data_IF_687380874229
#
_entry.id   IF_687380874229
#
_cell.length_a   1.000
_cell.length_b   1.000
_cell.length_c   1.000
_cell.angle_alpha   90.00
_cell.angle_beta   90.00
_cell.angle_gamma   90.00
#
_symmetry.space_group_name_H-M   'P 1'
#
loop_
_entity.id
_entity.type
_entity.pdbx_description
1 polymer ?
#
# COMPACT_ATOMS: atom_id res chain seq x y z
N UNK A 1 18.44 -29.34 -7.69
CA UNK A 1 18.45 -29.19 -6.27
C UNK A 1 17.61 -27.64 -6.20
N UNK A 2 16.78 -27.61 -5.45
CA UNK A 2 15.98 -26.52 -5.26
C UNK A 2 16.99 -25.10 -4.52
N UNK A 3 17.89 -24.67 -5.21
CA UNK A 3 18.72 -23.56 -4.10
C UNK A 3 17.84 -22.81 -2.51
N UNK A 4 16.53 -23.04 -2.57
CA UNK A 4 15.75 -22.23 -1.86
C UNK A 4 14.58 -22.93 -1.53
N UNK A 5 14.85 -23.10 0.24
CA UNK A 5 13.23 -23.66 0.21
C UNK A 5 12.23 -22.93 0.13
N UNK A 6 11.10 -23.51 -0.04
CA UNK A 6 9.70 -22.55 -0.42
C UNK A 6 9.06 -21.68 1.18
N UNK A 7 9.60 -21.33 2.18
CA UNK A 7 9.73 -20.98 3.29
C UNK A 7 10.49 -19.31 3.31
N UNK A 8 11.64 -19.61 2.33
CA UNK A 8 12.22 -18.60 2.24
C UNK A 8 11.89 -17.79 1.39
N UNK A 9 11.79 -18.54 -0.09
CA UNK A 9 10.82 -17.80 -1.24
C UNK A 9 9.68 -17.13 -0.95
N UNK A 10 8.94 -17.79 0.09
CA UNK A 10 7.35 -17.25 0.18
C UNK A 10 8.05 -15.73 1.00
N UNK A 11 8.83 -15.73 2.25
CA UNK A 11 9.29 -14.64 2.84
C UNK A 11 10.13 -13.56 1.74
N UNK A 12 10.81 -13.79 0.95
CA UNK A 12 11.37 -12.85 0.12
C UNK A 12 10.25 -12.40 -0.87
N UNK A 13 9.19 -13.31 -1.65
CA UNK A 13 7.90 -12.55 -2.49
C UNK A 13 7.52 -11.60 -1.44
N UNK A 14 7.17 -12.12 -0.13
CA UNK A 14 6.24 -11.01 0.39
C UNK A 14 6.85 -9.46 0.80
N UNK A 15 7.84 -9.51 0.56
CA UNK A 15 9.15 -8.95 1.12
C UNK A 15 9.55 -7.98 -0.70
N UNK A 16 9.44 -8.27 -1.28
CA UNK A 16 9.58 -7.81 -2.88
C UNK A 16 7.86 -7.03 -2.75
N UNK A 17 6.52 -7.63 -2.74
CA UNK A 17 5.56 -6.83 -2.75
C UNK A 17 5.18 -6.02 -1.79
N UNK A 18 5.58 -6.15 -0.42
CA UNK A 18 5.27 -5.25 0.35
C UNK A 18 6.26 -4.08 -0.07
N UNK A 19 6.99 -3.98 -0.86
CA UNK A 19 8.07 -2.73 -1.26
C UNK A 19 7.80 -2.26 -2.50
N UNK A 20 6.89 -3.03 -3.14
CA UNK A 20 6.68 -2.62 -4.48
C UNK A 20 5.16 -2.76 -4.70
N UNK A 21 4.05 -2.20 -3.76
CA UNK A 21 2.68 -1.97 -4.08
C UNK A 21 2.44 -1.65 -5.15
N UNK A 22 1.49 -1.81 -5.52
CA UNK A 22 0.31 -1.96 -6.69
C UNK A 22 1.03 -1.83 -8.10
N UNK A 23 2.51 -2.80 -8.51
CA UNK A 23 3.00 -3.01 -9.34
C UNK A 23 2.90 -4.28 -9.69
N UNK A 24 2.73 -4.36 -11.09
CA UNK A 24 2.56 -5.52 -12.00
C UNK A 24 4.26 -6.17 -11.57
N UNK A 25 4.61 -7.45 -11.09
CA UNK A 25 5.51 -8.27 -11.09
C UNK A 25 5.35 -9.28 -12.51
N UNK A 26 6.21 -9.80 -12.69
CA UNK A 26 6.07 -11.33 -13.64
C UNK A 26 6.29 -12.39 -12.96
N UNK A 27 6.19 -13.24 -13.06
CA UNK A 27 6.13 -14.66 -12.55
C UNK A 27 8.02 -14.86 -12.81
N UNK A 28 8.59 -14.85 -14.10
CA UNK A 28 9.34 -14.74 -14.56
C UNK A 28 10.90 -14.18 -13.72
N UNK A 29 9.76 -13.38 -13.32
CA UNK A 29 11.09 -12.62 -12.00
C UNK A 29 11.33 -13.81 -10.97
N UNK A 30 10.28 -14.49 -10.29
CA UNK A 30 10.56 -14.98 -9.32
C UNK A 30 11.00 -16.56 -9.92
N UNK A 31 10.97 -16.83 -10.97
CA UNK A 31 11.30 -17.96 -11.33
C UNK A 31 13.16 -18.14 -11.84
N UNK A 32 13.54 -16.86 -12.29
CA UNK A 32 14.80 -16.62 -12.48
C UNK A 32 15.59 -16.01 -11.31
N UNK A 33 15.01 -15.61 -10.56
CA UNK A 33 15.60 -15.12 -9.18
C UNK A 33 15.96 -16.22 -8.17
N UNK A 34 14.55 -17.32 -7.94
CA UNK A 34 14.93 -18.14 -6.94
C UNK A 34 15.43 -19.81 -7.83
N UNK A 35 15.91 -20.06 -9.36
CA UNK A 35 15.98 -20.94 -10.16
C UNK A 35 14.99 -21.87 -9.90
N UNK A 36 13.65 -21.45 -10.31
CA UNK A 36 12.51 -22.66 -10.26
C UNK A 36 11.56 -22.73 -11.57
N UNK A 37 11.10 -23.83 -11.55
CA UNK A 37 9.72 -23.41 -12.45
C UNK A 37 8.82 -23.30 -12.20
N UNK A 38 7.89 -22.60 -13.92
CA UNK A 38 6.81 -21.58 -13.55
C UNK A 38 5.77 -22.27 -12.48
N UNK A 39 5.50 -24.12 -12.47
CA UNK A 39 4.66 -24.13 -11.60
C UNK A 39 4.60 -24.04 -10.02
N UNK A 40 6.25 -24.37 -9.69
CA UNK A 40 6.36 -24.15 -8.24
C UNK A 40 6.54 -22.46 -7.83
N UNK A 41 6.67 -21.63 -8.97
CA UNK A 41 6.62 -20.46 -8.71
C UNK A 41 4.99 -19.84 -8.43
N UNK A 42 4.36 -20.45 -9.58
CA UNK A 42 2.90 -20.24 -9.15
C UNK A 42 1.95 -21.11 -8.41
N UNK A 43 2.60 -21.84 -7.75
CA UNK A 43 2.00 -22.40 -6.29
C UNK A 43 2.23 -21.83 -5.38
N UNK A 44 3.40 -21.08 -4.91
CA UNK A 44 4.24 -20.21 -4.13
C UNK A 44 3.41 -19.12 -4.21
N UNK A 45 2.96 -18.32 -5.30
CA UNK A 45 1.75 -17.27 -5.65
C UNK A 45 0.56 -17.56 -4.92
N UNK A 46 0.06 -18.69 -5.02
CA UNK A 46 -1.49 -19.23 -4.78
C UNK A 46 -1.38 -19.07 -3.41
N UNK A 47 -0.30 -20.02 -2.54
CA UNK A 47 -0.27 -20.21 -1.64
C UNK A 47 0.37 -18.68 -0.59
N UNK A 48 0.69 -17.55 -1.03
CA UNK A 48 1.05 -16.11 -0.62
C UNK A 48 -0.21 -15.59 -0.84
N UNK A 49 -1.50 -15.25 -1.53
CA UNK A 49 -2.59 -14.78 -2.05
C UNK A 49 -3.59 -15.54 -0.87
N UNK A 50 -3.29 -16.71 -0.59
CA UNK A 50 -4.09 -17.51 0.45
C UNK A 50 -3.61 -16.92 1.80
N UNK A 51 -2.79 -16.87 2.23
CA UNK A 51 -2.35 -15.93 3.27
C UNK A 51 -2.27 -14.40 3.16
N UNK A 52 -2.19 -13.80 2.67
CA UNK A 52 -2.63 -11.65 2.61
C UNK A 52 -4.01 -11.79 2.72
N UNK A 53 -4.95 -12.78 2.03
CA UNK A 53 -6.41 -12.69 1.77
C UNK A 53 -6.64 -13.35 3.41
N UNK A 54 -6.63 -14.53 4.20
CA UNK A 54 -6.49 -14.64 4.74
C UNK A 54 -6.22 -14.30 6.30
N UNK A 55 -5.14 -13.12 6.49
CA UNK A 55 -4.99 -12.22 7.81
C UNK A 55 -5.59 -11.27 7.37
N UNK A 56 -6.18 -10.47 5.94
CA UNK A 56 -6.81 -9.13 5.61
C UNK A 56 -5.58 -8.79 5.70
N UNK A 57 -4.39 -8.78 5.30
CA UNK A 57 -2.87 -8.26 4.65
C UNK A 57 -3.24 -7.50 3.37
N UNK A 58 -4.40 -7.46 2.62
CA UNK A 58 -4.09 -7.12 1.07
C UNK A 58 -5.13 -7.65 0.28
N UNK A 59 -4.12 -7.41 -1.32
CA UNK A 59 -5.17 -8.44 -1.90
C UNK A 59 -3.94 -9.02 -3.02
N UNK A 60 -3.69 -9.62 -3.43
CA UNK A 60 -2.69 -10.44 -4.67
C UNK A 60 -3.73 -10.61 -6.09
N UNK A 61 -3.54 -9.73 -7.12
CA UNK A 61 -4.43 -9.51 -8.22
C UNK A 61 -3.23 -10.06 -9.48
N UNK A 62 -4.00 -11.31 -9.88
CA UNK A 62 -3.48 -11.77 -10.78
C UNK A 62 -3.72 -11.33 -12.15
N UNK A 63 -3.06 -10.56 -13.50
CA UNK A 63 -3.51 -10.38 -14.44
C UNK A 63 -2.78 -11.48 -15.36
N UNK A 64 -3.59 -12.33 -16.17
CA UNK A 64 -3.42 -13.34 -17.30
C UNK A 64 -3.19 -12.55 -18.47
N UNK A 65 -1.83 -13.17 -19.47
CA UNK A 65 -1.75 -13.03 -20.82
C UNK A 65 -0.05 -12.84 -20.92
N UNK A 66 0.28 -12.85 -22.43
CA UNK A 66 1.78 -12.63 -22.20
C UNK A 66 2.41 -11.74 -21.50
N UNK A 67 2.23 -10.63 -21.53
CA UNK A 67 2.77 -9.50 -20.09
C UNK A 67 2.03 -9.61 -18.90
N UNK A 68 1.08 -10.70 -18.63
CA UNK A 68 0.86 -11.19 -16.78
C UNK A 68 1.19 -10.70 -15.98
N UNK A 69 1.10 -11.09 -14.72
CA UNK A 69 1.56 -11.21 -13.45
C UNK A 69 0.95 -11.15 -12.71
N UNK A 70 1.41 -10.39 -11.21
CA UNK A 70 0.88 -10.64 -10.38
C UNK A 70 1.01 -9.17 -9.34
N UNK A 71 0.20 -8.82 -8.82
CA UNK A 71 0.21 -6.91 -8.04
C UNK A 71 -0.47 -7.09 -6.85
N UNK A 72 0.58 -6.70 -5.85
CA UNK A 72 -0.13 -7.04 -4.29
C UNK A 72 -0.61 -4.90 -4.29
N UNK A 73 -1.70 -4.97 -3.68
CA UNK A 73 -2.21 -4.22 -3.10
C UNK A 73 -2.83 -4.49 -1.77
N UNK A 74 -2.08 -3.48 -0.75
CA UNK A 74 -1.68 -3.43 0.53
C UNK A 74 -3.22 -2.99 1.30
N UNK A 75 -4.25 -3.27 0.39
CA UNK A 75 -5.75 -3.08 0.78
C UNK A 75 -6.78 -3.76 1.04
N UNK A 76 -7.24 -4.78 1.57
CA UNK A 76 -7.66 -5.75 1.55
C UNK A 76 -9.63 -5.53 1.82
N UNK A 77 -9.84 -5.12 2.78
CA UNK A 77 -11.01 -4.35 2.79
C UNK A 77 -11.15 -2.63 3.60
N UNK A 78 -12.45 -2.38 2.81
CA UNK A 78 -12.61 -0.98 3.39
C UNK A 78 -13.66 -0.70 5.09
N UNK A 79 -13.79 -1.83 5.08
CA UNK A 79 -14.17 -1.63 6.81
C UNK A 79 -13.22 -2.32 7.56
N UNK A 80 -12.48 -2.44 7.53
CA UNK A 80 -10.89 -2.51 9.00
C UNK A 80 -10.29 -1.25 8.84
N UNK A 81 -11.01 -0.33 8.52
CA UNK A 81 -10.13 1.05 8.49
C UNK A 81 -11.58 1.60 9.32
N UNK A 82 -13.00 1.31 9.25
CA UNK A 82 -13.66 1.70 10.75
C UNK A 82 -13.18 1.98 12.27
N UNK A 83 -12.70 1.24 12.33
CA UNK A 83 -12.28 1.41 13.98
C UNK A 83 -10.91 2.06 13.91
N UNK A 84 -10.14 2.68 12.53
CA UNK A 84 -9.26 3.89 12.70
C UNK A 84 -9.62 5.12 12.55
N UNK A 85 -10.33 4.87 11.72
CA UNK A 85 -11.72 6.31 11.51
C UNK A 85 -12.33 7.27 11.92
N UNK A 86 -13.00 6.05 13.33
CA UNK A 86 -13.45 6.71 14.68
C UNK A 86 -12.60 6.81 15.87
N UNK A 87 -11.51 5.80 15.56
CA UNK A 87 -10.06 6.73 16.21
C UNK A 87 -9.97 7.92 15.99
N UNK A 88 -9.91 8.17 14.93
CA UNK A 88 -8.87 9.83 14.61
C UNK A 88 -10.47 10.90 14.93
N UNK A 89 -11.96 10.33 14.65
CA UNK A 89 -12.88 11.06 14.91
C UNK A 89 -12.98 11.47 16.43
N UNK A 90 -12.39 10.64 17.34
CA UNK A 90 -12.35 10.95 18.64
C UNK A 90 -11.57 11.92 18.89
N UNK A 91 -10.08 11.47 18.69
CA UNK A 91 -9.26 12.57 18.76
C UNK A 91 -9.22 13.77 17.93
N UNK A 92 -9.61 13.96 17.37
CA UNK A 92 -10.37 15.25 16.17
C UNK A 92 -11.69 15.96 17.12
N UNK A 93 -12.35 15.41 18.09
CA UNK A 93 -13.50 16.32 19.21
C UNK A 93 -12.41 17.08 20.16
N UNK A 94 -11.41 16.51 20.30
CA UNK A 94 -10.78 16.93 21.27
C UNK A 94 -10.72 18.86 21.59
N UNK A 95 -11.18 19.44 22.73
CA UNK A 95 -11.53 20.81 22.55
C UNK A 95 -10.44 21.45 22.63
N UNK A 96 -8.91 21.12 23.39
CA UNK A 96 -7.52 21.57 23.31
C UNK A 96 -7.18 21.70 22.16
N UNK A 97 -7.63 21.44 21.07
CA UNK A 97 -7.55 20.64 20.00
C UNK A 97 -7.41 22.56 18.98
N UNK A 98 -8.50 22.88 19.28
CA UNK A 98 -9.35 24.54 18.60
C UNK A 98 -7.88 25.62 18.72
N UNK A 99 -7.65 26.09 17.66
CA UNK A 99 -6.92 27.02 17.44
C UNK A 99 -7.70 28.28 16.70
N UNK A 100 -6.71 29.71 16.80
CA UNK A 100 -7.56 31.06 16.26
C UNK A 100 -7.90 30.74 15.13
N UNK A 101 -9.09 31.54 14.45
CA UNK A 101 -9.19 31.05 12.77
C UNK A 101 -9.99 30.19 12.66
N UNK A 102 -10.62 29.40 13.54
CA UNK A 102 -11.86 28.37 13.25
C UNK A 102 -10.93 26.92 12.85
N UNK A 103 -9.41 26.77 13.25
CA UNK A 103 -8.54 25.52 12.45
C UNK A 103 -8.57 24.58 13.79
N UNK A 104 -8.39 23.70 13.35
CA UNK A 104 -7.80 22.87 14.50
C UNK A 104 -6.09 22.28 14.45
N UNK A 105 -5.69 21.90 15.48
CA UNK A 105 -4.16 21.63 15.82
C UNK A 105 -4.25 19.93 15.43
N UNK A 106 -3.52 19.91 13.95
CA UNK A 106 -3.62 18.55 13.61
C UNK A 106 -2.24 18.01 13.21
N UNK A 107 -1.20 18.16 13.79
CA UNK A 107 0.01 18.22 13.44
C UNK A 107 0.57 16.43 13.88
N UNK A 108 0.22 16.54 15.39
CA UNK A 108 0.46 15.59 15.91
C UNK A 108 -0.22 13.78 15.64
N UNK A 109 -1.39 14.28 14.08
CA UNK A 109 -1.82 13.09 13.48
C UNK A 109 -1.10 13.35 12.07
N UNK A 110 -1.02 14.53 11.51
CA UNK A 110 -0.17 14.55 10.15
C UNK A 110 0.83 13.80 10.36
N UNK A 111 1.93 14.28 11.00
CA UNK A 111 3.27 13.91 11.28
C UNK A 111 3.71 12.04 12.11
N UNK A 112 2.47 11.78 12.38
CA UNK A 112 2.71 10.23 12.54
C UNK A 112 2.63 9.39 11.74
N UNK A 113 3.55 8.47 11.25
CA UNK A 113 3.47 7.61 10.02
C UNK A 113 2.57 6.71 9.94
N UNK A 114 2.01 6.13 11.20
CA UNK A 114 0.98 4.97 11.34
C UNK A 114 0.16 5.46 10.87
N UNK A 115 -0.40 6.78 11.43
CA UNK A 115 -1.81 7.57 11.02
C UNK A 115 -1.75 7.95 9.89
N UNK A 116 -0.66 8.20 8.97
CA UNK A 116 -0.65 8.89 7.74
C UNK A 116 -0.72 7.93 6.64
N UNK A 117 -0.18 6.69 7.02
CA UNK A 117 0.26 5.61 6.19
C UNK A 117 -1.49 5.13 5.80
N UNK A 118 -2.22 4.77 6.64
CA UNK A 118 -4.09 4.79 7.06
C UNK A 118 -4.87 5.41 6.40
N UNK A 119 -4.08 6.85 6.08
CA UNK A 119 -4.62 7.76 5.60
C UNK A 119 -4.84 7.72 4.20
N UNK A 120 -3.59 7.39 4.01
CA UNK A 120 -2.88 7.52 2.33
C UNK A 120 -3.55 6.24 1.87
N UNK A 121 -3.53 4.80 2.33
CA UNK A 121 -4.00 4.02 1.95
C UNK A 121 -5.91 4.09 1.80
N UNK A 122 -6.88 5.11 2.69
CA UNK A 122 -8.00 4.86 2.11
C UNK A 122 -7.80 6.25 1.65
N UNK A 123 -7.16 6.63 1.33
CA UNK A 123 -7.80 7.93 -0.03
C UNK A 123 -7.34 7.77 -1.34
N UNK A 124 -6.17 6.83 -1.29
CA UNK A 124 -6.28 6.05 -2.69
C UNK A 124 -7.10 4.78 -3.24
N UNK A 125 -8.29 4.35 -2.32
CA UNK A 125 -9.17 3.12 -2.03
C UNK A 125 -10.24 3.48 -3.36
N UNK A 126 -10.79 4.68 -4.15
CA UNK A 126 -11.25 5.05 -5.44
C UNK A 126 -10.28 4.76 -6.48
N UNK A 127 -8.80 5.02 -6.44
CA UNK A 127 -8.30 4.85 -7.63
C UNK A 127 -7.54 3.73 -7.91
N UNK A 128 -7.45 2.46 -7.17
CA UNK A 128 -6.73 1.59 -7.20
C UNK A 128 -6.50 0.87 -8.63
N UNK A 129 -8.00 1.41 -9.24
CA UNK A 129 -8.57 0.77 -10.44
C UNK A 129 -8.40 1.85 -11.51
N UNK A 130 -7.59 2.78 -11.29
CA UNK A 130 -7.08 3.68 -12.53
C UNK A 130 -5.91 3.57 -12.54
N UNK A 131 -5.56 4.52 -14.16
CA UNK A 131 -4.41 5.09 -13.90
C UNK A 131 -3.82 6.00 -13.51
N UNK A 132 -3.55 6.25 -12.45
CA UNK A 132 -2.82 7.25 -11.93
C UNK A 132 -1.30 7.72 -11.97
N UNK A 133 -0.67 8.32 -12.37
CA UNK A 133 0.37 8.60 -12.74
C UNK A 133 1.24 9.48 -11.82
N UNK A 134 0.78 10.08 -11.35
CA UNK A 134 1.24 11.24 -10.02
C UNK A 134 0.43 11.46 -8.58
N UNK A 135 0.86 11.85 -7.47
CA UNK A 135 -0.45 12.34 -6.26
C UNK A 135 0.61 13.94 -6.62
N UNK A 136 -0.65 14.47 -6.73
CA UNK A 136 -0.27 16.29 -6.14
C UNK A 136 -0.32 16.41 -5.24
N UNK A 137 0.42 17.69 -3.89
CA UNK A 137 0.01 18.27 -3.03
C UNK A 137 0.72 19.50 -3.21
N UNK A 138 0.05 20.36 -2.12
CA UNK A 138 0.62 21.81 -1.96
C UNK A 138 1.37 21.87 -0.74
N UNK A 139 2.29 22.18 -0.58
CA UNK A 139 3.18 22.27 0.49
C UNK A 139 2.48 23.10 1.98
N UNK A 140 2.41 22.92 2.90
CA UNK A 140 3.18 21.76 3.62
C UNK A 140 2.83 20.85 4.08
N UNK A 141 1.55 21.02 4.97
CA UNK A 141 0.78 20.02 6.00
C UNK A 141 0.24 18.58 5.15
N UNK A 142 0.47 19.06 3.88
CA UNK A 142 -0.46 17.84 2.88
C UNK A 142 0.76 16.40 2.38
N UNK A 143 2.20 17.12 2.68
CA UNK A 143 2.73 16.39 2.27
C UNK A 143 2.91 14.98 2.59
N UNK A 144 2.96 14.78 3.95
CA UNK A 144 3.25 13.49 4.72
C UNK A 144 1.88 12.41 4.21
N UNK A 145 1.03 13.02 3.80
CA UNK A 145 -0.66 12.08 3.24
C UNK A 145 -0.44 11.91 2.35
N UNK A 146 0.06 12.46 1.39
CA UNK A 146 0.64 12.36 -0.31
C UNK A 146 1.77 11.88 -0.57
N UNK A 147 2.41 11.63 0.17
CA UNK A 147 3.28 10.80 0.37
C UNK A 147 3.17 9.43 0.57
N UNK A 148 2.39 8.85 1.01
CA UNK A 148 1.54 8.03 1.49
C UNK A 148 0.77 7.39 0.24
N UNK A 149 -0.14 8.01 0.22
CA UNK A 149 -0.58 8.07 -1.41
C UNK A 149 -0.15 7.52 -1.98
N UNK A 150 1.00 8.51 -2.95
CA UNK A 150 1.91 8.09 -4.02
C UNK A 150 2.39 6.57 -3.72
N UNK A 151 3.06 6.49 -2.07
CA UNK A 151 3.74 5.21 -1.77
C UNK A 151 3.15 3.79 -1.86
N UNK A 152 1.56 3.93 -1.76
CA UNK A 152 0.46 2.80 -1.76
C UNK A 152 -0.13 2.58 -3.41
N UNK A 153 0.33 3.67 -3.95
CA UNK A 153 -0.26 3.30 -6.03
C UNK A 153 1.10 3.57 -6.30
N UNK A 154 2.25 3.07 -6.10
CA UNK A 154 3.66 3.01 -6.27
C UNK A 154 3.48 4.22 -7.53
N UNK A 155 3.47 5.29 -7.08
CA UNK A 155 3.74 6.57 -8.19
C UNK A 155 4.50 7.82 -7.68
N UNK A 156 4.77 8.70 -8.64
CA UNK A 156 5.66 9.83 -7.53
C UNK A 156 4.83 10.66 -7.08
N UNK A 157 5.28 11.48 -6.06
CA UNK A 157 4.78 12.44 -5.46
C UNK A 157 5.40 14.16 -6.12
N UNK A 158 4.38 14.82 -6.63
CA UNK A 158 4.70 16.44 -6.76
C UNK A 158 4.13 17.21 -5.95
N UNK A 159 5.35 18.16 -5.70
CA UNK A 159 4.56 19.04 -4.56
C UNK A 159 5.21 20.64 -4.88
N UNK A 160 3.29 20.80 -5.07
CA UNK A 160 3.35 22.52 -5.78
C UNK A 160 3.95 23.42 -4.37
N UNK A 161 4.52 24.46 -4.68
CA UNK A 161 5.40 25.36 -4.10
C UNK A 161 4.31 26.47 -3.91
N UNK A 162 4.36 27.29 -2.99
CA UNK A 162 3.38 28.38 -2.35
C UNK A 162 4.12 30.01 -3.02
N UNK A 163 5.06 29.79 -3.64
CA UNK A 163 6.40 30.86 -4.39
C UNK A 163 5.02 31.88 -4.99
#
# INVERSE_FOLDING_TARGET
MDKYKRYERLAAIVKIFSENPNTLINLEYFMNFFGIAKSTASEDIDILKSVIEKFNFGKLITLPGAGGGVKYIPIANIKSYLPFVQEIKEKLKDPSRIIPGGFLYTADLIYSPNIVTKIGEILVLPFLDKNVDAIVTVETKGIPIALMCARTLNVPLVIIRKD
#
